data_IF_332304998017
#
_entry.id   IF_332304998017
#
_cell.length_a   1.000
_cell.length_b   1.000
_cell.length_c   1.000
_cell.angle_alpha   90.00
_cell.angle_beta   90.00
_cell.angle_gamma   90.00
#
_symmetry.space_group_name_H-M   'P 1'
#
loop_
_entity.id
_entity.type
_entity.pdbx_description
1 polymer ?
#
# COMPACT_ATOMS: atom_id res chain seq x y z
N UNK A 1 14.22 -1.34 12.74
CA UNK A 1 14.91 -1.85 11.29
C UNK A 1 13.71 -0.59 10.69
N UNK A 2 14.81 -0.25 9.70
CA UNK A 2 13.52 0.98 8.28
C UNK A 2 13.86 -0.21 7.22
N UNK A 3 12.54 -0.29 7.00
CA UNK A 3 12.21 -1.75 5.45
C UNK A 3 13.07 -1.16 4.39
N UNK A 4 12.93 -1.85 3.26
CA UNK A 4 13.53 -1.11 2.00
C UNK A 4 13.03 -0.05 1.81
N UNK A 5 13.34 0.84 1.05
CA UNK A 5 12.71 2.12 0.47
C UNK A 5 11.84 1.72 -0.65
N UNK A 6 10.00 1.88 -0.45
CA UNK A 6 9.21 1.90 -1.22
C UNK A 6 9.16 2.01 -2.79
N UNK A 7 10.18 2.61 -3.25
CA UNK A 7 10.23 3.12 -4.30
C UNK A 7 10.79 2.01 -5.43
N UNK A 8 10.97 0.99 -5.22
CA UNK A 8 10.91 0.17 -6.73
C UNK A 8 10.18 -0.85 -6.98
N UNK A 9 9.58 -0.83 -5.39
CA UNK A 9 8.16 -2.30 -5.35
C UNK A 9 6.71 -1.05 -5.65
N UNK A 10 6.91 -0.10 -5.73
CA UNK A 10 5.50 1.07 -5.63
C UNK A 10 4.92 0.40 -7.07
N UNK A 11 5.49 0.25 -8.48
CA UNK A 11 4.80 0.15 -9.63
C UNK A 11 3.93 -0.90 -9.66
N UNK A 12 4.02 -2.02 -9.34
CA UNK A 12 3.38 -3.31 -9.20
C UNK A 12 1.94 -3.50 -8.50
N UNK A 13 2.72 -2.79 -7.19
CA UNK A 13 1.59 -2.44 -6.02
C UNK A 13 0.23 -1.47 -6.33
N UNK A 14 0.94 -0.94 -6.96
CA UNK A 14 0.47 0.80 -7.53
C UNK A 14 -0.97 0.05 -8.84
N UNK A 15 -0.51 -0.89 -9.56
CA UNK A 15 -1.03 -1.40 -10.74
C UNK A 15 -2.60 -2.08 -10.32
N UNK A 16 -1.58 -3.11 -8.71
CA UNK A 16 -2.94 -3.98 -8.07
C UNK A 16 -4.15 -3.16 -7.46
N UNK A 17 -3.18 -2.20 -6.94
CA UNK A 17 -4.65 -0.73 -6.50
C UNK A 17 -5.56 -0.16 -7.31
N UNK A 18 -4.39 0.35 -8.36
CA UNK A 18 -5.55 0.56 -9.64
C UNK A 18 -6.78 -0.40 -10.08
N UNK A 19 -6.59 -1.40 -10.13
CA UNK A 19 -7.08 -2.35 -10.51
C UNK A 19 -8.65 -2.84 -9.07
N UNK A 20 -8.08 -2.34 -8.20
CA UNK A 20 -9.06 -2.56 -7.32
C UNK A 20 -8.85 -4.32 -6.73
N UNK A 21 -7.59 -4.94 -6.72
CA UNK A 21 -7.23 -6.17 -6.62
C UNK A 21 -6.51 -6.24 -5.15
N UNK A 22 -7.05 -6.59 -4.30
CA UNK A 22 -6.47 -6.30 -2.88
C UNK A 22 -6.01 -8.05 -2.90
N UNK A 23 -6.48 -8.78 -3.38
CA UNK A 23 -5.33 -10.05 -3.25
C UNK A 23 -4.62 -10.31 -3.78
N UNK A 24 -4.70 -9.52 -5.13
CA UNK A 24 -3.32 -9.66 -6.02
C UNK A 24 -2.03 -8.82 -5.39
N UNK A 25 -2.32 -7.82 -4.81
CA UNK A 25 -1.63 -7.15 -4.27
C UNK A 25 -0.85 -7.65 -2.65
N UNK A 26 -2.08 -7.63 -2.05
CA UNK A 26 -1.75 -8.86 -0.82
C UNK A 26 -0.01 -9.67 -0.75
N UNK A 27 -0.99 -10.69 -2.00
CA UNK A 27 0.34 -11.59 -2.64
C UNK A 27 1.47 -10.87 -2.89
N UNK A 28 1.23 -9.89 -3.77
CA UNK A 28 2.50 -9.45 -4.17
C UNK A 28 3.56 -8.78 -3.13
N UNK A 29 2.73 -8.08 -2.58
CA UNK A 29 3.19 -7.20 -1.08
C UNK A 29 4.03 -8.38 -0.44
N UNK A 30 3.28 -9.67 -0.17
CA UNK A 30 4.04 -10.79 0.57
C UNK A 30 5.25 -11.20 0.11
N UNK A 31 5.12 -11.11 -1.53
CA UNK A 31 6.64 -11.85 -2.44
C UNK A 31 7.69 -10.69 -1.91
N UNK A 32 7.27 -9.27 -2.28
CA UNK A 32 8.06 -8.47 -2.10
C UNK A 32 9.07 -8.02 -0.31
N UNK A 33 7.70 -8.42 0.99
CA UNK A 33 8.23 -8.27 1.90
C UNK A 33 7.96 -9.52 2.68
N UNK A 34 9.27 -10.56 2.26
CA UNK A 34 8.92 -11.90 3.13
C UNK A 34 8.56 -11.90 4.64
N UNK A 35 8.37 -12.36 5.32
CA UNK A 35 8.30 -12.55 7.02
C UNK A 35 7.57 -11.09 7.84
N UNK A 36 6.86 -10.43 6.44
CA UNK A 36 6.41 -8.70 7.02
C UNK A 36 5.05 -8.90 7.26
N UNK A 37 4.22 -8.35 8.21
CA UNK A 37 2.58 -8.49 7.95
C UNK A 37 2.43 -6.80 7.87
N UNK A 38 1.21 -6.24 7.55
CA UNK A 38 0.95 -5.13 7.34
C UNK A 38 0.47 -4.71 5.69
N UNK A 39 0.36 -5.79 5.16
CA UNK A 39 -0.31 -5.80 3.68
C UNK A 39 -1.57 -4.75 3.20
N UNK A 40 -2.61 -5.10 3.92
CA UNK A 40 -3.63 -4.46 4.29
C UNK A 40 -3.59 -2.61 4.62
N UNK A 41 -2.24 -2.75 5.66
CA UNK A 41 -2.23 -0.97 6.16
C UNK A 41 -1.20 -0.76 4.90
N UNK A 42 -0.59 -0.98 4.22
CA UNK A 42 0.54 -0.88 2.92
C UNK A 42 -0.68 -0.38 2.00
N UNK A 43 -1.87 -1.34 1.88
CA UNK A 43 -3.32 -0.90 0.70
C UNK A 43 -3.60 0.40 0.97
N UNK A 44 -4.22 0.97 2.46
CA UNK A 44 -4.90 2.27 2.88
C UNK A 44 -3.69 3.28 2.64
N UNK A 45 -2.00 2.97 3.38
CA UNK A 45 -1.09 4.15 2.83
C UNK A 45 -1.30 4.60 1.14
N UNK A 46 -1.26 3.36 0.13
CA UNK A 46 -1.33 3.79 -0.87
C UNK A 46 -2.72 4.52 -1.46
N UNK A 47 -4.12 4.03 -0.67
CA UNK A 47 -5.39 5.30 -1.00
C UNK A 47 -5.33 6.18 -0.67
N UNK A 48 -4.37 6.84 1.00
CA UNK A 48 -4.64 7.64 1.65
C UNK A 48 -3.54 8.84 0.78
N UNK A 49 -2.63 8.17 0.07
CA UNK A 49 -1.86 8.62 -0.84
C UNK A 49 -2.13 9.39 -1.88
N UNK A 50 -3.22 8.57 -2.50
CA UNK A 50 -3.71 8.37 -4.23
C UNK A 50 -4.92 9.75 -3.70
N UNK A 51 -5.17 10.30 -2.60
CA UNK A 51 -6.56 10.89 -2.23
C UNK A 51 -7.73 10.14 -2.16
N UNK A 52 -7.33 9.38 -1.89
CA UNK A 52 -9.12 8.03 -1.61
C UNK A 52 -9.86 8.51 -0.21
N UNK A 53 -9.12 9.08 0.67
CA UNK A 53 -9.54 9.37 1.72
C UNK A 53 -9.34 10.78 1.91
N UNK A 54 -9.88 12.28 1.57
CA UNK A 54 -9.95 13.70 1.97
C UNK A 54 -9.63 13.88 3.38
N UNK A 55 -8.48 12.93 4.34
CA UNK A 55 -8.25 13.14 5.47
C UNK A 55 -8.82 14.99 5.86
N UNK A 56 -9.90 15.35 5.81
CA UNK A 56 -10.04 16.42 6.52
C UNK A 56 -9.75 16.67 8.06
N UNK A 57 -8.97 16.90 8.17
CA UNK A 57 -8.18 17.30 9.71
C UNK A 57 -9.68 17.69 9.96
N UNK A 58 -10.07 17.32 11.26
CA UNK A 58 -11.53 17.87 11.73
C UNK A 58 -10.70 19.12 12.89
N UNK A 59 -10.74 20.15 12.49
CA UNK A 59 -10.11 21.10 12.62
C UNK A 59 -10.88 20.89 14.74
N UNK A 60 -9.91 21.11 15.50
CA UNK A 60 -10.16 20.85 17.06
C UNK A 60 -11.41 21.80 17.31
#
# INVERSE_FOLDING_TARGET
MRGPPLQKALPALLDFYKRDDLPGFIKEWRRLNPGRSGAVQAWIDIAIANGAYDIKEEDP
#
